data_IF_079297810064
#
_entry.id   IF_079297810064
#
_cell.length_a   1.000
_cell.length_b   1.000
_cell.length_c   1.000
_cell.angle_alpha   90.00
_cell.angle_beta   90.00
_cell.angle_gamma   90.00
#
_symmetry.space_group_name_H-M   'P 1'
#
loop_
_entity.id
_entity.type
_entity.pdbx_description
1 polymer ?
#
# COMPACT_ATOMS: atom_id res chain seq x y z
N UNK A 1 -19.98 -31.23 3.46
CA UNK A 1 -20.54 -30.23 2.86
C UNK A 1 -21.13 -29.42 3.29
N UNK A 2 -20.31 -28.23 3.31
CA UNK A 2 -20.12 -26.48 3.73
C UNK A 2 -20.92 -26.19 2.41
N UNK A 3 -22.37 -25.73 3.03
CA UNK A 3 -23.29 -24.63 2.12
C UNK A 3 -22.57 -23.36 1.39
N UNK A 4 -22.49 -23.43 0.41
CA UNK A 4 -21.71 -22.39 0.03
C UNK A 4 -23.14 -21.08 -0.03
N UNK A 5 -22.55 -19.81 0.65
CA UNK A 5 -23.55 -19.15 0.55
C UNK A 5 -23.60 -18.39 -0.19
N UNK A 6 -25.04 -18.08 -0.72
CA UNK A 6 -25.53 -17.51 -2.27
C UNK A 6 -24.10 -16.11 -2.10
N UNK A 7 -23.27 -15.77 -2.88
CA UNK A 7 -22.95 -14.75 -3.41
C UNK A 7 -24.22 -13.91 -3.64
N UNK A 8 -24.08 -12.80 -2.97
CA UNK A 8 -24.84 -11.33 -2.97
C UNK A 8 -24.90 -11.30 -4.88
N UNK A 9 -25.77 -10.59 -5.09
CA UNK A 9 -26.61 -10.57 -6.63
C UNK A 9 -25.45 -8.95 -7.20
N UNK A 10 -24.85 -9.30 -7.91
CA UNK A 10 -23.67 -8.23 -8.38
C UNK A 10 -24.90 -7.10 -8.86
N UNK A 11 -24.26 -6.23 -8.77
CA UNK A 11 -25.32 -5.07 -8.64
C UNK A 11 -24.26 -4.19 -9.98
N UNK A 12 -23.25 -4.49 -10.41
CA UNK A 12 -22.49 -4.01 -11.77
C UNK A 12 -23.08 -4.32 -12.83
N UNK A 13 -23.53 -3.82 -13.81
CA UNK A 13 -24.08 -4.02 -14.89
C UNK A 13 -22.95 -3.79 -16.45
N UNK A 14 -22.76 -5.12 -17.18
CA UNK A 14 -21.74 -4.57 -18.47
C UNK A 14 -22.73 -4.43 -19.45
N UNK A 15 -21.75 -4.29 -20.66
CA UNK A 15 -20.29 -3.81 -20.76
C UNK A 15 -19.64 -3.67 -19.83
N UNK A 16 -18.52 -3.50 -19.38
CA UNK A 16 -17.50 -2.59 -18.96
C UNK A 16 -16.03 -2.81 -19.79
N UNK A 17 -15.87 -1.36 -20.29
CA UNK A 17 -14.80 -0.78 -21.10
C UNK A 17 -13.44 -0.88 -20.10
N UNK A 18 -12.27 -1.16 -19.99
CA UNK A 18 -11.54 -1.05 -19.51
C UNK A 18 -10.13 -0.62 -20.59
N UNK A 19 -9.75 0.90 -20.04
CA UNK A 19 -8.55 0.88 -20.74
C UNK A 19 -7.49 1.21 -20.02
N UNK A 20 -6.70 0.69 -20.80
CA UNK A 20 -5.24 0.25 -19.96
C UNK A 20 -5.20 -1.35 -19.10
N UNK A 21 -4.05 -2.20 -19.92
CA UNK A 21 -4.24 -3.52 -19.53
C UNK A 21 -2.92 -3.56 -18.68
N UNK A 22 -2.86 -2.65 -17.93
CA UNK A 22 -1.93 -2.90 -16.94
C UNK A 22 -2.38 -3.83 -15.54
N UNK A 23 -1.22 -3.39 -14.43
CA UNK A 23 -1.81 -4.67 -13.02
C UNK A 23 -2.91 -4.20 -13.03
N UNK A 24 -3.56 -2.98 -12.78
CA UNK A 24 -4.52 -2.42 -12.05
C UNK A 24 -6.27 -2.88 -13.16
N UNK A 25 -6.07 -2.60 -14.26
CA UNK A 25 -7.21 -2.88 -15.16
C UNK A 25 -6.98 -4.51 -15.69
N UNK A 26 -6.48 -4.71 -15.39
CA UNK A 26 -6.10 -6.68 -15.48
C UNK A 26 -7.10 -7.19 -14.72
N UNK A 27 -6.29 -6.82 -13.22
CA UNK A 27 -7.28 -7.33 -12.04
C UNK A 27 -8.45 -7.08 -11.58
N UNK A 28 -8.65 -5.66 -12.21
CA UNK A 28 -10.37 -5.00 -12.01
C UNK A 28 -11.08 -6.04 -13.32
N UNK A 29 -10.52 -6.28 -14.44
CA UNK A 29 -11.14 -6.90 -15.76
C UNK A 29 -11.79 -8.85 -15.06
N UNK A 30 -10.21 -9.27 -14.66
CA UNK A 30 -10.42 -10.48 -14.18
C UNK A 30 -11.23 -10.65 -12.99
N UNK A 31 -11.52 -9.95 -12.32
CA UNK A 31 -12.83 -9.94 -10.76
C UNK A 31 -13.68 -9.35 -11.51
N UNK A 32 -14.14 -8.97 -12.37
CA UNK A 32 -15.79 -8.24 -12.81
C UNK A 32 -15.81 -9.58 -13.80
N UNK A 33 -14.95 -10.25 -14.23
CA UNK A 33 -15.28 -11.29 -15.45
C UNK A 33 -15.24 -12.79 -14.44
N UNK A 34 -15.18 -13.08 -13.52
CA UNK A 34 -14.94 -14.15 -12.41
C UNK A 34 -16.79 -13.80 -11.41
N UNK A 35 -17.12 -12.77 -11.90
CA UNK A 35 -18.61 -12.29 -11.24
C UNK A 35 -19.12 -12.40 -12.49
N UNK A 36 -19.19 -12.91 -13.96
CA UNK A 36 -20.00 -13.15 -14.97
C UNK A 36 -20.38 -11.47 -16.03
N UNK A 37 -19.46 -10.57 -15.15
CA UNK A 37 -19.92 -9.07 -15.92
C UNK A 37 -19.06 -9.43 -17.06
N UNK A 38 -19.95 -8.62 -18.39
CA UNK A 38 -19.18 -8.56 -19.67
C UNK A 38 -17.73 -7.55 -19.71
N UNK A 39 -16.76 -7.68 -20.01
CA UNK A 39 -15.77 -7.07 -20.09
C UNK A 39 -14.82 -6.80 -21.46
N UNK A 40 -14.93 -5.59 -21.72
CA UNK A 40 -14.08 -5.47 -23.16
C UNK A 40 -12.97 -4.20 -22.79
N UNK A 41 -11.56 -4.73 -23.55
CA UNK A 41 -10.15 -4.08 -23.50
C UNK A 41 -9.70 -3.32 -24.10
N UNK A 42 -9.06 -2.16 -23.79
CA UNK A 42 -8.18 -1.37 -25.22
C UNK A 42 -7.30 -1.05 -24.36
N UNK A 43 -5.81 -1.38 -24.89
CA UNK A 43 -4.62 -0.54 -24.54
C UNK A 43 -3.93 -0.08 -26.16
N UNK A 44 -2.75 0.73 -25.92
CA UNK A 44 -2.12 1.31 -26.58
C UNK A 44 -0.84 -0.12 -26.73
N UNK A 45 -0.94 -0.49 -25.99
CA UNK A 45 0.21 -1.76 -26.28
C UNK A 45 -0.69 -3.33 -26.67
N UNK A 46 -0.20 -3.76 -27.95
CA UNK A 46 -0.98 -4.65 -28.70
C UNK A 46 -0.75 -5.76 -27.93
N UNK A 47 0.71 -5.81 -27.13
CA UNK A 47 1.28 -7.31 -26.26
C UNK A 47 0.48 -7.22 -25.05
N UNK A 48 0.44 -6.25 -24.28
CA UNK A 48 -0.37 -5.92 -23.54
C UNK A 48 -2.00 -6.22 -23.32
N UNK A 49 -2.33 -6.02 -24.31
CA UNK A 49 -3.54 -6.51 -24.89
C UNK A 49 -4.04 -7.64 -25.10
N UNK A 50 -2.81 -8.68 -25.52
CA UNK A 50 -3.32 -9.88 -26.16
C UNK A 50 -2.62 -10.90 -25.06
N UNK A 51 -1.87 -10.26 -23.44
CA UNK A 51 -1.91 -11.10 -22.50
C UNK A 51 -3.13 -11.08 -21.85
N UNK A 52 -3.40 -9.57 -21.02
CA UNK A 52 -4.45 -9.61 -20.73
C UNK A 52 -6.00 -10.35 -21.12
N UNK A 53 -6.00 -10.78 -22.43
CA UNK A 53 -6.95 -11.06 -22.94
C UNK A 53 -6.75 -13.29 -22.85
N UNK A 54 -5.79 -12.97 -23.00
CA UNK A 54 -5.13 -14.76 -23.04
C UNK A 54 -5.50 -15.01 -21.70
N UNK A 55 -5.27 -14.03 -20.71
CA UNK A 55 -5.16 -14.99 -19.04
C UNK A 55 -7.12 -14.37 -18.95
N UNK A 56 -7.92 -14.38 -19.85
CA UNK A 56 -9.31 -14.35 -19.48
C UNK A 56 -10.12 -13.48 -19.35
N UNK A 57 -8.96 -12.54 -19.27
CA UNK A 57 -9.46 -10.52 -18.53
C UNK A 57 -10.80 -10.26 -19.48
N UNK A 58 -11.00 -10.13 -21.07
CA UNK A 58 -11.85 -9.76 -21.59
C UNK A 58 -11.67 -10.11 -22.96
N UNK A 59 -12.83 -9.51 -24.01
CA UNK A 59 -12.24 -9.37 -25.17
C UNK A 59 -11.82 -7.80 -25.70
N UNK A 60 -11.25 -8.16 -26.71
CA UNK A 60 -10.60 -6.72 -27.13
C UNK A 60 -11.93 -5.47 -28.09
N UNK A 61 -11.80 -4.63 -27.41
CA UNK A 61 -13.12 -3.63 -27.89
C UNK A 61 -12.17 -2.94 -29.16
N UNK A 62 -13.68 -2.90 -30.28
CA UNK A 62 -13.38 -2.51 -31.59
C UNK A 62 -14.60 -2.03 -32.16
N UNK A 63 -15.03 -1.34 -33.15
CA UNK A 63 -16.14 -0.94 -33.74
C UNK A 63 -17.59 -1.50 -33.79
N UNK A 64 -17.62 -3.22 -33.50
CA UNK A 64 -18.63 -4.00 -33.55
C UNK A 64 -19.24 -4.00 -32.13
N UNK A 65 -18.25 -3.46 -30.93
CA UNK A 65 -18.16 -4.29 -29.74
C UNK A 65 -19.74 -3.03 -29.06
N UNK A 66 -19.94 -3.74 -28.01
CA UNK A 66 -21.57 -3.43 -27.47
C UNK A 66 -21.16 -2.11 -26.63
N UNK A 67 -22.29 -1.14 -26.53
CA UNK A 67 -21.63 0.34 -26.44
C UNK A 67 -22.04 -0.16 -24.29
N UNK A 68 -20.73 -0.06 -23.92
CA UNK A 68 -20.17 0.42 -22.58
C UNK A 68 -21.21 0.92 -21.37
N UNK A 69 -21.16 0.39 -20.62
CA UNK A 69 -22.27 0.84 -19.64
C UNK A 69 -21.33 1.83 -18.33
N UNK A 70 -20.09 1.05 -18.14
CA UNK A 70 -18.77 1.82 -17.37
C UNK A 70 -17.76 1.92 -18.34
N UNK A 71 -16.96 2.69 -18.61
CA UNK A 71 -15.92 2.90 -18.98
C UNK A 71 -14.42 3.18 -17.75
N UNK A 72 -13.58 1.84 -17.33
CA UNK A 72 -12.83 2.32 -16.77
C UNK A 72 -11.22 2.73 -17.12
N UNK A 73 -11.08 4.23 -16.45
CA UNK A 73 -9.92 4.57 -17.08
C UNK A 73 -8.55 4.05 -15.85
N UNK A 74 -7.72 2.99 -16.82
CA UNK A 74 -6.66 2.63 -16.00
C UNK A 74 -4.99 3.13 -16.51
N UNK A 75 -4.79 3.97 -16.72
CA UNK A 75 -3.46 4.38 -17.44
C UNK A 75 -2.68 5.14 -16.40
N UNK A 76 -1.26 5.63 -16.39
CA UNK A 76 -0.75 6.47 -16.17
C UNK A 76 -1.57 8.17 -15.52
N UNK A 77 -0.89 8.89 -14.67
CA UNK A 77 -2.33 10.03 -14.25
C UNK A 77 -1.90 10.81 -14.69
N UNK A 78 -0.72 11.49 -15.50
CA UNK A 78 -0.46 12.21 -16.52
C UNK A 78 -0.77 12.35 -17.98
N UNK A 79 -1.86 11.51 -18.57
CA UNK A 79 -2.27 11.07 -19.29
C UNK A 79 -4.23 11.28 -18.92
N UNK A 80 -4.13 10.72 -17.84
CA UNK A 80 -5.91 9.81 -17.46
C UNK A 80 -6.67 11.25 -17.88
N UNK A 81 -6.94 12.46 -17.27
CA UNK A 81 -7.92 13.18 -17.69
C UNK A 81 -8.08 13.89 -19.45
N UNK A 82 -7.20 13.47 -20.10
CA UNK A 82 -7.03 13.15 -21.83
C UNK A 82 -8.44 12.37 -22.18
N UNK A 83 -7.85 10.59 -21.89
CA UNK A 83 -8.84 9.70 -22.00
C UNK A 83 -9.84 9.79 -21.42
N UNK A 84 -10.36 10.34 -20.05
CA UNK A 84 -11.46 10.55 -19.49
C UNK A 84 -12.11 11.48 -20.25
N UNK A 85 -11.83 12.47 -20.34
CA UNK A 85 -12.60 13.36 -22.02
C UNK A 85 -12.93 13.00 -23.18
N UNK A 86 -11.97 12.09 -23.53
CA UNK A 86 -12.02 11.57 -24.95
C UNK A 86 -13.33 11.01 -24.37
N UNK A 87 -13.11 9.61 -23.68
CA UNK A 87 -14.27 8.61 -23.31
C UNK A 87 -15.77 8.86 -23.13
N UNK A 88 -15.75 10.24 -22.29
CA UNK A 88 -17.21 10.84 -21.87
C UNK A 88 -17.64 11.64 -23.56
N UNK A 89 -16.96 11.71 -24.26
CA UNK A 89 -17.50 12.26 -25.51
C UNK A 89 -17.43 10.54 -26.58
N UNK A 90 -16.92 9.84 -26.58
CA UNK A 90 -17.38 8.86 -27.38
C UNK A 90 -18.26 7.79 -26.95
N UNK A 91 -18.58 7.37 -25.25
CA UNK A 91 -19.74 7.27 -24.61
C UNK A 91 -20.78 8.03 -24.07
N UNK A 92 -21.87 9.05 -24.67
CA UNK A 92 -22.72 9.57 -23.84
C UNK A 92 -23.81 8.82 -22.91
N UNK A 93 -23.58 7.56 -22.72
CA UNK A 93 -24.49 6.85 -21.60
C UNK A 93 -23.97 6.57 -20.95
N UNK A 94 -22.31 5.90 -21.18
CA UNK A 94 -22.09 5.24 -20.24
C UNK A 94 -21.53 6.26 -18.58
N UNK A 95 -20.89 5.70 -17.50
CA UNK A 95 -20.64 6.00 -16.05
C UNK A 95 -19.10 6.20 -16.54
N UNK A 96 -18.29 6.88 -16.73
CA UNK A 96 -16.48 7.17 -16.84
C UNK A 96 -15.90 7.08 -15.22
N UNK A 97 -14.92 6.46 -14.58
CA UNK A 97 -14.18 6.56 -13.91
C UNK A 97 -12.71 6.41 -14.42
N UNK A 98 -11.61 6.78 -13.63
CA UNK A 98 -10.43 6.30 -13.66
C UNK A 98 -9.89 5.80 -11.92
N UNK A 99 -8.66 5.12 -12.15
CA UNK A 99 -8.02 4.52 -11.62
C UNK A 99 -6.72 4.83 -10.39
N UNK A 100 -6.40 6.84 -11.17
CA UNK A 100 -5.50 6.83 -11.13
C UNK A 100 -5.04 7.08 -9.55
N UNK A 101 -3.49 6.98 -8.79
CA UNK A 101 -3.26 7.26 -7.95
C UNK A 101 -3.26 8.97 -7.23
N UNK A 102 -3.47 9.67 -8.04
CA UNK A 102 -3.77 11.14 -7.89
C UNK A 102 -5.27 11.80 -8.35
N UNK A 103 -6.04 12.35 -7.64
CA UNK A 103 -7.07 12.76 -7.88
C UNK A 103 -7.47 14.60 -8.32
N UNK A 104 -6.67 15.56 -7.42
CA UNK A 104 -7.36 16.38 -7.76
C UNK A 104 -7.15 17.21 -8.82
N UNK A 105 -5.43 16.97 -9.53
CA UNK A 105 -5.71 17.72 -10.75
C UNK A 105 -6.12 16.98 -12.36
N UNK A 106 -6.70 15.52 -11.99
CA UNK A 106 -7.34 14.85 -12.89
C UNK A 106 -8.99 15.32 -12.93
N UNK A 107 -9.22 15.27 -11.23
CA UNK A 107 -10.62 15.94 -11.87
C UNK A 107 -11.06 17.47 -12.25
N UNK A 108 -10.13 18.23 -11.80
CA UNK A 108 -9.97 19.71 -12.11
C UNK A 108 -9.68 19.53 -13.56
N UNK A 109 -9.18 19.27 -14.72
CA UNK A 109 -8.84 18.88 -15.64
C UNK A 109 -10.10 18.39 -16.79
N UNK A 110 -10.72 17.30 -16.18
CA UNK A 110 -11.94 16.70 -16.85
C UNK A 110 -12.75 17.82 -16.59
N UNK A 111 -13.06 18.60 -14.84
CA UNK A 111 -14.32 19.55 -15.36
C UNK A 111 -14.13 20.27 -16.11
N UNK A 112 -13.09 20.76 -16.14
CA UNK A 112 -12.90 21.87 -17.20
C UNK A 112 -12.97 21.78 -18.56
N UNK A 113 -12.83 20.40 -19.06
CA UNK A 113 -12.81 20.28 -20.46
C UNK A 113 -14.33 19.36 -20.63
N UNK A 114 -14.57 18.74 -19.71
CA UNK A 114 -15.99 17.94 -20.51
C UNK A 114 -17.46 19.26 -19.95
N UNK A 115 -17.38 19.78 -19.56
CA UNK A 115 -18.57 20.71 -19.06
C UNK A 115 -19.38 19.74 -18.54
N UNK A 116 -20.32 19.88 -18.84
CA UNK A 116 -22.10 19.05 -18.33
C UNK A 116 -21.98 17.89 -18.31
N UNK A 117 -20.64 17.31 -19.58
CA UNK A 117 -20.22 15.62 -19.62
C UNK A 117 -19.67 15.08 -18.13
N UNK A 118 -18.81 15.97 -17.37
CA UNK A 118 -18.28 15.80 -15.96
C UNK A 118 -19.16 15.10 -14.98
N UNK A 119 -20.16 15.45 -15.15
CA UNK A 119 -21.53 14.81 -14.54
C UNK A 119 -21.71 13.02 -14.08
N UNK A 120 -20.88 12.79 -15.30
CA UNK A 120 -21.18 11.32 -15.55
C UNK A 120 -19.43 10.87 -15.33
N UNK A 121 -18.76 11.33 -14.91
CA UNK A 121 -17.17 11.03 -14.49
C UNK A 121 -17.00 11.27 -12.93
N UNK A 122 -16.84 10.31 -12.76
CA UNK A 122 -16.45 10.08 -10.98
C UNK A 122 -15.00 9.38 -10.27
N UNK A 123 -13.98 10.49 -10.02
CA UNK A 123 -13.04 9.64 -9.62
C UNK A 123 -12.72 8.94 -8.70
N UNK A 124 -11.76 7.83 -8.88
CA UNK A 124 -11.68 6.56 -8.02
C UNK A 124 -10.04 6.56 -8.49
N UNK A 125 -9.69 5.75 -6.48
CA UNK A 125 -8.94 5.37 -6.29
C UNK A 125 -8.54 3.99 -5.75
N UNK A 126 -8.52 2.54 -6.58
CA UNK A 126 -8.33 1.19 -4.63
C UNK A 126 -7.04 1.84 -4.72
N UNK A 127 -6.91 1.54 -3.26
CA UNK A 127 -6.40 1.22 -2.31
C UNK A 127 -5.23 0.13 -2.48
N UNK A 128 -4.66 -0.40 -3.96
CA UNK A 128 -4.50 -1.61 -3.92
C UNK A 128 -3.02 -1.13 -4.95
N UNK A 129 -2.56 -2.70 -4.67
CA UNK A 129 -0.84 -2.18 -5.77
C UNK A 129 -0.04 -3.46 -5.35
N UNK A 130 0.98 -3.58 -6.47
CA UNK A 130 2.22 -4.36 -5.94
C UNK A 130 3.60 -4.01 -6.65
N UNK A 131 4.60 -4.59 -5.91
CA UNK A 131 5.90 -3.82 -6.64
C UNK A 131 6.01 -4.30 -8.10
N UNK A 132 5.48 -5.17 -8.60
CA UNK A 132 5.69 -6.03 -10.14
C UNK A 132 4.21 -5.03 -10.55
N UNK A 133 4.72 -4.44 -11.83
CA UNK A 133 3.77 -4.09 -12.60
C UNK A 133 3.61 -4.77 -14.20
N UNK A 134 2.83 -4.33 -14.60
CA UNK A 134 1.84 -5.49 -15.81
C UNK A 134 0.90 -6.15 -15.90
N UNK A 135 0.51 -6.62 -16.93
CA UNK A 135 -0.69 -7.84 -16.69
C UNK A 135 -0.47 -8.95 -16.24
N UNK A 136 1.04 -9.47 -16.10
CA UNK A 136 1.27 -10.45 -15.41
C UNK A 136 1.43 -10.62 -14.15
N UNK A 137 1.86 -9.57 -13.20
CA UNK A 137 1.14 -9.42 -12.10
C UNK A 137 -0.24 -9.52 -11.34
N UNK A 138 -1.07 -9.35 -12.90
CA UNK A 138 -2.80 -9.25 -12.33
C UNK A 138 -3.27 -10.50 -11.44
N UNK A 139 -4.52 -10.41 -10.55
CA UNK A 139 -4.98 -11.14 -9.63
C UNK A 139 -6.50 -10.81 -9.41
N UNK A 140 -7.38 -11.50 -9.56
CA UNK A 140 -8.71 -10.60 -9.45
C UNK A 140 -9.05 -11.09 -8.19
N UNK A 141 -8.12 -11.33 -6.80
CA UNK A 141 -8.31 -11.08 -5.39
C UNK A 141 -7.57 -9.37 -5.11
N UNK A 142 -7.13 -9.08 -6.11
CA UNK A 142 -6.28 -7.67 -5.51
C UNK A 142 -6.83 -6.42 -4.87
N UNK A 143 -8.41 -6.39 -5.16
CA UNK A 143 -9.07 -5.51 -4.47
C UNK A 143 -9.79 -5.72 -3.52
N UNK A 144 -9.84 -7.07 -2.69
CA UNK A 144 -10.62 -8.18 -1.84
C UNK A 144 -9.93 -7.00 -0.78
N UNK A 145 -11.00 -6.81 0.66
CA UNK A 145 -10.92 -6.42 1.59
C UNK A 145 -9.91 -4.68 1.89
N UNK A 146 -9.93 -4.34 0.36
CA UNK A 146 -8.83 -2.80 0.56
C UNK A 146 -9.87 -1.76 0.17
N UNK A 147 -9.67 -0.72 1.17
CA UNK A 147 -10.00 0.52 0.70
C UNK A 147 -10.36 0.96 -1.00
N UNK A 148 -11.13 1.40 -0.87
CA UNK A 148 -11.56 2.42 -2.93
C UNK A 148 -11.72 3.16 -2.78
N UNK A 149 -10.98 4.34 -2.45
CA UNK A 149 -11.41 5.57 -2.89
C UNK A 149 -12.68 6.30 -3.88
N UNK A 150 -13.35 6.96 -3.48
CA UNK A 150 -14.71 7.38 -4.45
C UNK A 150 -15.01 8.84 -4.57
N UNK A 151 -14.58 9.56 -5.72
CA UNK A 151 -14.65 11.24 -5.60
C UNK A 151 -16.03 11.26 -6.67
N UNK A 152 -16.82 11.58 -5.64
CA UNK A 152 -18.45 12.21 -6.16
C UNK A 152 -18.34 13.48 -6.30
N UNK A 153 -17.89 14.32 -6.01
CA UNK A 153 -18.32 15.74 -5.21
C UNK A 153 -19.13 16.63 -6.35
N UNK A 154 -18.96 16.33 -7.64
CA UNK A 154 -19.46 17.09 -8.55
C UNK A 154 -20.40 16.03 -9.58
N UNK A 155 -20.09 14.90 -9.57
CA UNK A 155 -20.86 14.02 -9.71
C UNK A 155 -22.52 13.77 -9.64
N UNK A 156 -22.95 12.95 -10.49
CA UNK A 156 -24.38 12.66 -10.81
C UNK A 156 -24.39 11.84 -9.48
N UNK A 157 -25.51 11.83 -8.43
CA UNK A 157 -25.54 10.84 -7.66
C UNK A 157 -25.53 9.64 -8.23
N UNK A 158 -26.08 8.79 -9.03
CA UNK A 158 -26.45 7.70 -9.97
C UNK A 158 -24.85 6.73 -10.45
N UNK A 159 -24.70 8.00 -10.67
CA UNK A 159 -22.94 7.37 -11.50
C UNK A 159 -21.92 7.82 -10.22
N UNK A 160 -22.30 7.82 -9.09
CA UNK A 160 -21.27 7.71 -7.80
C UNK A 160 -21.61 6.44 -7.43
N UNK A 161 -23.28 5.70 -7.41
CA UNK A 161 -23.70 5.01 -6.94
C UNK A 161 -22.98 3.61 -7.49
N UNK A 162 -23.15 4.27 -9.16
CA UNK A 162 -22.37 2.70 -10.37
C UNK A 162 -20.91 2.30 -9.79
N UNK A 163 -20.32 3.50 -9.28
CA UNK A 163 -18.81 3.30 -9.30
C UNK A 163 -18.67 2.99 -8.04
N UNK A 164 -19.29 3.04 -6.79
CA UNK A 164 -19.47 2.76 -5.54
C UNK A 164 -20.03 0.84 -5.63
N UNK A 165 -20.60 0.87 -5.94
CA UNK A 165 -21.04 -1.07 -6.27
C UNK A 165 -19.99 -1.76 -7.32
N UNK A 166 -19.49 -0.95 -8.04
CA UNK A 166 -18.21 -1.46 -8.92
C UNK A 166 -17.52 -1.96 -7.66
N UNK A 167 -16.84 -1.30 -6.77
CA UNK A 167 -16.14 -0.91 -5.99
C UNK A 167 -16.22 -2.01 -4.76
N UNK A 168 -17.76 -2.70 -4.49
CA UNK A 168 -18.20 -3.71 -3.44
C UNK A 168 -18.57 -4.84 -4.29
N UNK A 169 -18.51 -5.01 -5.68
CA UNK A 169 -18.48 -6.05 -6.16
C UNK A 169 -17.03 -6.95 -6.70
N UNK A 170 -16.21 -6.20 -6.47
CA UNK A 170 -15.11 -6.65 -6.68
C UNK A 170 -14.15 -7.18 -4.91
N UNK A 171 -15.26 -6.84 -4.06
CA UNK A 171 -14.70 -7.10 -2.67
C UNK A 171 -13.94 -5.77 -2.01
N UNK A 172 -13.65 -4.56 -2.67
CA UNK A 172 -13.08 -3.55 -2.10
C UNK A 172 -14.42 -2.65 -0.89
N UNK A 173 -14.20 -2.16 -0.29
CA UNK A 173 -14.78 -0.90 0.63
C UNK A 173 -14.61 0.14 0.24
N UNK A 174 -15.48 0.49 -0.31
CA UNK A 174 -15.38 1.67 -0.91
C UNK A 174 -15.55 2.93 0.38
N UNK A 175 -14.89 4.04 0.21
CA UNK A 175 -14.73 5.39 0.91
C UNK A 175 -15.18 6.37 0.28
N UNK A 176 -15.32 7.43 0.55
CA UNK A 176 -16.06 8.71 0.07
C UNK A 176 -14.61 9.74 0.61
N UNK A 177 -14.20 10.42 -0.34
CA UNK A 177 -13.59 11.72 -0.11
C UNK A 177 -13.49 12.62 -1.39
N UNK A 178 -12.79 13.59 -0.52
CA UNK A 178 -13.18 15.05 -2.08
C UNK A 178 -11.44 14.60 -2.46
N UNK A 179 -11.31 15.10 -3.65
CA UNK A 179 -10.15 15.19 -4.20
C UNK A 179 -8.78 15.76 -3.37
N UNK A 180 -8.93 17.05 -3.35
CA UNK A 180 -8.20 17.21 -2.40
C UNK A 180 -7.62 16.59 -0.71
N UNK A 181 -8.56 16.13 0.07
CA UNK A 181 -8.68 15.18 0.96
C UNK A 181 -7.43 14.04 0.57
N UNK A 182 -8.21 13.71 -0.58
CA UNK A 182 -7.29 12.42 -1.13
C UNK A 182 -6.19 12.11 -1.13
N UNK A 183 -5.31 13.39 -2.15
CA UNK A 183 -3.99 13.70 -2.58
C UNK A 183 -3.29 14.11 -1.39
N UNK A 184 -3.88 14.53 -0.23
CA UNK A 184 -3.42 14.91 0.87
C UNK A 184 -2.75 13.70 1.83
N UNK A 185 -3.82 12.76 2.00
CA UNK A 185 -4.33 11.57 2.16
C UNK A 185 -3.18 10.71 1.78
N UNK A 186 -3.03 10.34 0.68
CA UNK A 186 -1.61 9.73 0.00
C UNK A 186 -0.54 10.06 -0.32
N UNK A 187 0.06 11.79 -0.15
CA UNK A 187 0.74 12.46 0.12
C UNK A 187 1.68 11.54 1.49
N UNK A 188 0.67 11.81 2.51
CA UNK A 188 0.98 11.16 3.70
C UNK A 188 1.39 9.27 3.91
N UNK A 189 0.17 8.87 3.06
CA UNK A 189 0.63 7.21 3.69
C UNK A 189 1.23 6.35 2.45
N UNK A 190 1.40 7.23 1.50
CA UNK A 190 2.04 6.17 0.24
C UNK A 190 3.33 7.15 -0.89
N UNK A 191 3.21 8.26 -0.81
CA UNK A 191 3.94 9.03 -1.79
C UNK A 191 5.37 9.35 -1.10
N UNK A 192 4.92 9.88 0.28
CA UNK A 192 6.51 10.25 1.11
C UNK A 192 6.68 9.51 1.84
N UNK A 193 6.29 7.93 2.10
CA UNK A 193 6.63 6.69 2.57
C UNK A 193 7.61 6.19 1.30
N UNK A 194 6.83 6.00 0.45
CA UNK A 194 8.07 6.03 -1.14
C UNK A 194 9.31 6.75 -1.40
N UNK A 195 9.51 8.15 -1.05
CA UNK A 195 10.48 8.63 -1.59
C UNK A 195 11.56 8.72 -0.39
N UNK A 196 11.09 8.16 0.84
CA UNK A 196 11.89 8.21 2.09
C UNK A 196 12.45 6.70 1.85
N UNK A 197 12.30 5.49 1.76
CA UNK A 197 12.75 4.75 1.40
C UNK A 197 13.72 4.50 0.09
N UNK A 198 13.51 5.73 -1.03
CA UNK A 198 13.89 5.94 -2.11
C UNK A 198 15.11 6.32 -1.89
N UNK A 199 15.30 7.25 -0.75
CA UNK A 199 16.28 8.18 -0.51
C UNK A 199 17.35 7.62 0.24
N UNK A 200 16.68 6.91 1.38
CA UNK A 200 17.61 5.71 2.42
C UNK A 200 18.32 4.57 1.18
N UNK A 201 17.85 3.58 0.64
CA UNK A 201 18.12 3.35 -0.44
C UNK A 201 19.12 3.45 -1.16
N UNK A 202 19.35 4.95 -1.97
CA UNK A 202 20.25 5.52 -2.67
C UNK A 202 21.72 5.89 -2.03
N UNK A 203 21.53 5.92 -0.20
CA UNK A 203 23.00 6.02 0.17
C UNK A 203 23.37 4.82 0.50
N UNK A 204 23.14 3.34 0.16
CA UNK A 204 23.28 1.74 -0.28
C UNK A 204 24.53 2.06 -1.56
N UNK A 205 24.39 2.85 -2.41
CA UNK A 205 24.79 2.96 -3.78
C UNK A 205 27.23 2.95 -3.07
N UNK A 206 27.01 3.76 -2.44
CA UNK A 206 28.26 4.27 -1.84
C UNK A 206 28.87 3.30 -1.13
N UNK A 207 28.25 2.29 -0.68
CA UNK A 207 28.80 1.57 0.93
C UNK A 207 29.68 0.45 0.02
N UNK A 208 30.73 -0.05 0.75
CA UNK A 208 31.17 -1.13 0.11
C UNK A 208 30.70 -2.37 0.63
N UNK A 209 31.06 -3.66 0.14
CA UNK A 209 30.24 -5.18 0.39
C UNK A 209 30.65 -5.58 2.02
N UNK A 210 31.50 -5.49 2.39
CA UNK A 210 31.44 -5.35 3.57
C UNK A 210 30.77 -4.37 5.16
N UNK A 211 30.43 -3.54 4.44
CA UNK A 211 29.10 -2.62 5.29
C UNK A 211 27.92 -3.61 5.21
N UNK A 212 27.66 -3.78 3.22
CA UNK A 212 26.58 -4.33 2.78
C UNK A 212 26.36 -5.54 3.71
N UNK A 213 27.25 -6.35 4.31
CA UNK A 213 26.90 -7.69 4.62
C UNK A 213 26.24 -7.82 6.28
N UNK A 214 26.72 -6.30 6.32
CA UNK A 214 25.98 -5.86 8.54
C UNK A 214 24.30 -5.51 8.24
N UNK A 215 24.28 -5.40 7.08
CA UNK A 215 22.40 -5.52 6.66
C UNK A 215 20.95 -6.38 7.50
N UNK A 216 20.91 -5.61 8.55
CA UNK A 216 19.81 -6.87 8.99
C UNK A 216 17.88 -6.69 8.59
N UNK A 217 17.24 -6.44 8.91
CA UNK A 217 16.14 -6.70 8.80
C UNK A 217 15.34 -5.50 8.20
N UNK A 218 16.01 -4.80 9.63
CA UNK A 218 15.11 -3.64 9.60
C UNK A 218 15.50 -2.40 7.94
N UNK A 219 16.90 -3.00 7.59
CA UNK A 219 17.50 -1.93 6.70
C UNK A 219 16.20 -2.63 5.30
N UNK A 220 16.29 -4.05 5.40
CA UNK A 220 15.70 -4.57 3.93
C UNK A 220 13.79 -4.12 4.19
N UNK A 221 13.37 -3.84 5.28
CA UNK A 221 11.68 -3.23 5.78
C UNK A 221 11.73 -1.97 5.36
N UNK A 222 12.75 -1.30 5.61
CA UNK A 222 12.62 -0.01 5.12
C UNK A 222 12.89 0.69 3.49
N UNK A 223 13.75 -0.11 3.15
CA UNK A 223 14.09 -0.61 2.00
C UNK A 223 13.38 -1.12 0.38
N UNK A 224 12.55 -2.01 1.02
CA UNK A 224 11.59 -3.19 0.68
C UNK A 224 10.73 -1.73 -0.81
N UNK A 225 10.27 -1.00 -0.11
CA UNK A 225 9.52 -0.16 -1.35
C UNK A 225 10.32 0.73 -2.33
N UNK A 226 11.63 0.83 -2.05
CA UNK A 226 12.37 1.14 -2.63
C UNK A 226 12.37 0.79 -4.64
N UNK A 227 12.22 -0.66 -4.60
CA UNK A 227 12.17 -1.25 -5.68
C UNK A 227 11.42 -1.48 -6.21
N UNK A 228 10.82 0.17 -7.16
CA UNK A 228 9.79 0.33 -7.37
C UNK A 228 10.00 0.75 -8.85
N UNK A 229 8.99 1.45 -10.24
CA UNK A 229 8.98 1.39 -11.40
C UNK A 229 9.31 3.16 -11.33
N UNK A 230 10.69 3.98 -11.75
CA UNK A 230 10.99 5.13 -11.31
C UNK A 230 10.03 6.17 -12.21
N UNK A 231 9.66 5.47 -13.56
CA UNK A 231 8.47 6.53 -14.72
C UNK A 231 7.04 6.40 -14.15
N UNK A 232 7.02 5.25 -13.50
CA UNK A 232 5.27 5.42 -13.17
C UNK A 232 5.62 6.59 -11.42
N UNK A 233 6.18 6.36 -10.97
CA UNK A 233 5.80 7.14 -9.54
C UNK A 233 6.38 8.70 -9.61
N UNK A 234 7.33 8.76 -10.74
CA UNK A 234 7.66 9.99 -11.17
C UNK A 234 6.09 10.51 -11.46
N UNK A 235 5.33 10.35 -12.12
CA UNK A 235 4.02 10.70 -12.33
C UNK A 235 2.81 10.85 -11.85
N UNK A 236 3.26 9.66 -10.51
CA UNK A 236 2.23 10.15 -9.55
C UNK A 236 2.83 11.59 -8.48
N UNK A 237 4.23 11.38 -8.07
CA UNK A 237 4.62 12.38 -7.38
C UNK A 237 4.90 13.76 -7.91
N UNK A 238 5.03 13.87 -9.40
CA UNK A 238 4.88 15.28 -9.96
C UNK A 238 3.03 15.71 -9.95
N UNK A 239 2.10 14.55 -10.33
CA UNK A 239 0.82 14.38 -10.52
C UNK A 239 0.12 15.38 -8.76
N UNK A 240 1.01 14.99 -7.80
CA UNK A 240 0.44 15.29 -6.09
C UNK A 240 1.84 16.33 -5.21
N UNK A 241 2.36 17.10 -6.26
CA UNK A 241 3.74 18.11 -5.90
C UNK A 241 3.22 19.04 -4.72
N UNK A 242 2.19 18.99 -4.98
CA UNK A 242 2.27 20.32 -3.61
C UNK A 242 2.17 19.80 -2.23
N UNK A 243 1.33 18.44 -1.85
CA UNK A 243 0.81 18.41 -0.69
C UNK A 243 2.35 17.09 -0.30
N UNK A 244 2.95 16.77 -1.61
CA UNK A 244 4.33 16.44 -1.37
C UNK A 244 5.46 16.70 -0.80
N UNK A 245 5.38 17.96 -1.33
CA UNK A 245 6.31 18.85 -0.89
C UNK A 245 6.25 19.52 0.15
N UNK A 246 5.46 19.88 0.70
CA UNK A 246 5.02 19.90 2.12
C UNK A 246 5.07 19.48 3.09
N UNK A 247 5.18 18.00 2.71
CA UNK A 247 5.56 16.61 4.27
C UNK A 247 7.09 16.64 3.51
N UNK A 248 7.56 17.21 2.56
CA UNK A 248 9.04 16.62 2.50
C UNK A 248 9.84 17.98 3.04
N UNK A 249 9.47 19.04 3.35
CA UNK A 249 9.63 20.50 4.15
C UNK A 249 9.65 20.16 5.64
N UNK A 250 8.56 19.63 5.69
CA UNK A 250 8.32 19.00 7.35
C UNK A 250 9.40 18.22 7.86
N UNK A 251 9.85 16.58 7.13
CA UNK A 251 10.83 16.33 7.37
C UNK A 251 11.82 16.95 7.47
N UNK A 252 12.52 17.32 6.64
CA UNK A 252 13.62 17.94 6.56
C UNK A 252 14.29 19.03 7.19
N UNK A 253 12.60 19.27 7.99
CA UNK A 253 13.07 20.52 9.19
C UNK A 253 13.03 19.73 10.65
N UNK A 254 12.53 18.96 10.56
CA UNK A 254 12.68 17.76 11.81
C UNK A 254 13.98 17.21 11.72
N UNK A 255 14.36 16.74 10.49
CA UNK A 255 15.77 15.83 10.39
C UNK A 255 17.00 17.08 10.45
N UNK A 256 17.09 18.39 10.17
CA UNK A 256 17.62 19.75 10.37
C UNK A 256 18.21 19.99 12.27
N UNK A 257 16.94 19.47 12.49
CA UNK A 257 16.86 19.75 14.15
C UNK A 257 17.68 18.62 14.57
N UNK A 258 17.51 17.38 14.01
CA UNK A 258 18.00 16.33 14.57
C UNK A 258 19.68 16.08 13.79
N UNK A 259 19.77 16.34 13.38
CA UNK A 259 21.70 16.88 13.08
C UNK A 259 21.99 17.89 13.41
N UNK A 260 21.59 18.92 14.37
CA UNK A 260 22.01 19.70 14.90
C UNK A 260 22.24 19.67 16.38
N UNK A 261 21.21 18.27 16.94
CA UNK A 261 20.95 17.83 18.18
C UNK A 261 22.07 16.78 18.22
N UNK A 262 22.53 16.49 17.13
CA UNK A 262 23.89 15.40 17.33
C UNK A 262 24.81 15.73 17.11
N UNK A 263 25.03 16.76 16.22
CA UNK A 263 26.67 17.46 16.33
C UNK A 263 26.39 18.32 17.52
N UNK A 264 25.78 19.06 18.12
CA UNK A 264 26.12 19.78 19.69
C UNK A 264 26.60 18.49 20.48
N UNK A 265 26.32 16.94 20.35
CA UNK A 265 27.11 16.16 21.41
C UNK A 265 28.61 15.97 20.37
N UNK A 266 28.75 15.93 19.40
CA UNK A 266 30.14 15.37 18.46
C UNK A 266 31.00 16.73 19.13
N UNK A 267 30.26 17.98 19.33
CA UNK A 267 31.30 19.22 19.12
C UNK A 267 31.46 19.34 20.97
N UNK A 268 31.16 18.22 21.59
CA UNK A 268 31.79 19.15 23.10
C UNK A 268 32.99 19.09 23.25
N UNK A 269 33.65 19.96 23.37
CA UNK A 269 35.48 19.83 23.76
C UNK A 269 35.83 19.07 24.88
N UNK A 270 37.18 18.33 24.34
CA UNK A 270 38.17 17.71 25.51
C UNK A 270 37.97 18.79 26.87
N UNK A 271 36.99 19.13 27.72
CA UNK A 271 37.40 20.11 28.89
C UNK A 271 38.37 19.53 29.94
N UNK A 272 39.10 19.61 30.18
CA UNK A 272 40.41 19.29 30.56
C UNK A 272 40.26 18.77 32.25
N UNK A 273 38.89 19.01 32.69
CA UNK A 273 38.43 18.02 34.02
C UNK A 273 37.67 16.51 33.57
N UNK A 274 37.84 16.02 31.98
CA UNK A 274 37.39 14.83 32.32
C UNK A 274 38.34 13.66 31.82
N UNK A 275 39.63 14.23 32.04
CA UNK A 275 40.74 13.15 32.63
C UNK A 275 41.15 12.28 33.59
N UNK A 276 39.99 12.23 34.64
CA UNK A 276 40.05 11.31 35.57
C UNK A 276 39.52 9.69 35.05
N UNK A 277 39.97 8.72 35.07
CA UNK A 277 39.46 7.19 34.53
C UNK A 277 39.09 6.53 35.18
N UNK A 278 37.86 7.06 35.38
CA UNK A 278 36.43 7.07 36.13
C UNK A 278 35.28 7.86 35.60
N UNK A 279 35.67 8.82 34.67
CA UNK A 279 34.81 9.51 33.68
C UNK A 279 33.81 8.88 32.93
N UNK A 280 32.37 8.13 33.08
CA UNK A 280 31.86 8.22 32.46
C UNK A 280 31.52 8.77 31.33
N UNK A 281 31.83 8.92 30.19
CA UNK A 281 31.27 10.14 29.18
C UNK A 281 29.84 10.04 29.28
N UNK A 282 29.42 11.32 29.33
CA UNK A 282 27.64 11.58 29.99
C UNK A 282 27.71 12.54 28.02
N UNK A 283 27.22 11.79 27.94
CA UNK A 283 26.17 12.21 26.64
C UNK A 283 25.29 13.76 26.48
N UNK A 284 25.56 14.95 25.70
CA UNK A 284 25.18 15.64 25.66
C UNK A 284 23.78 15.93 26.24
N UNK A 285 23.22 16.67 26.80
CA UNK A 285 21.48 16.36 27.66
C UNK A 285 20.66 16.43 25.90
N UNK A 286 21.12 17.62 25.46
CA UNK A 286 20.06 18.18 24.02
C UNK A 286 20.34 16.90 23.12
N UNK A 287 21.33 16.57 22.66
CA UNK A 287 21.50 15.37 22.11
C UNK A 287 19.88 13.81 22.12
N UNK A 288 20.49 13.74 23.53
CA UNK A 288 19.79 12.60 23.87
C UNK A 288 18.16 13.31 23.90
N UNK A 289 17.80 14.32 24.08
CA UNK A 289 16.40 15.33 23.77
C UNK A 289 16.00 14.74 22.90
N UNK A 290 17.06 15.24 21.48
CA UNK A 290 16.21 15.35 19.98
C UNK A 290 16.18 13.99 19.95
N UNK A 291 17.05 12.81 19.60
CA UNK A 291 17.05 11.72 19.83
C UNK A 291 15.21 11.15 20.16
N UNK A 292 15.54 11.30 21.20
CA UNK A 292 14.03 10.31 21.80
C UNK A 292 13.18 11.30 21.63
N UNK A 293 12.67 12.77 21.39
CA UNK A 293 11.63 12.87 21.06
C UNK A 293 11.09 12.92 19.46
N UNK A 294 12.35 12.21 18.62
CA UNK A 294 12.49 11.68 17.10
C UNK A 294 11.56 10.34 17.18
N UNK A 295 12.26 9.44 18.23
CA UNK A 295 11.68 8.25 18.82
C UNK A 295 10.58 7.96 19.42
N UNK A 296 10.15 9.30 20.06
CA UNK A 296 9.04 8.62 21.07
C UNK A 296 7.41 9.33 20.04
N UNK A 297 7.87 10.32 19.09
CA UNK A 297 7.07 10.68 18.34
C UNK A 297 6.71 9.77 16.86
N UNK A 298 7.83 8.99 16.26
CA UNK A 298 8.07 7.68 15.70
C UNK A 298 6.82 6.87 16.04
N UNK A 299 7.09 6.41 17.58
CA UNK A 299 6.36 5.61 18.13
C UNK A 299 4.99 5.93 18.16
N UNK A 300 4.27 7.25 18.70
CA UNK A 300 2.88 7.34 18.62
C UNK A 300 2.20 7.54 17.25
N UNK A 301 3.17 7.80 16.42
CA UNK A 301 2.19 7.77 14.74
C UNK A 301 2.23 6.26 14.59
N UNK A 302 3.27 5.47 14.32
CA UNK A 302 2.87 4.15 14.53
C UNK A 302 1.83 3.48 15.20
N UNK A 303 1.45 3.79 16.11
CA UNK A 303 0.64 3.46 16.63
C UNK A 303 -0.94 3.80 16.80
N UNK A 304 -1.46 4.92 15.24
CA UNK A 304 -2.24 5.38 14.83
C UNK A 304 -2.52 4.69 13.81
N UNK A 305 -1.64 4.00 13.17
CA UNK A 305 -1.91 2.97 11.76
C UNK A 305 -3.08 1.85 12.45
N UNK A 306 -3.72 1.96 11.75
CA UNK A 306 -5.30 0.67 12.17
C UNK A 306 -4.52 -0.55 11.39
N UNK A 307 -4.75 -1.64 12.44
CA UNK A 307 -4.86 -3.16 12.07
C UNK A 307 -5.41 -3.53 11.44
N UNK A 308 -5.23 -4.82 11.05
CA UNK A 308 -5.39 -5.57 9.21
C UNK A 308 -6.83 -5.34 9.20
N UNK A 309 -8.02 -5.26 10.24
CA UNK A 309 -9.40 -5.32 10.59
C UNK A 309 -10.03 -3.81 10.13
N UNK A 310 -8.90 -2.78 10.38
CA UNK A 310 -9.89 -1.66 9.82
C UNK A 310 -10.64 -0.55 11.05
N UNK A 311 -9.92 -1.73 11.80
CA UNK A 311 -10.57 -0.94 13.46
C UNK A 311 -9.65 -0.32 14.06
N UNK A 312 -9.90 0.40 15.19
CA UNK A 312 -9.45 1.18 16.29
C UNK A 312 -8.01 0.29 16.18
N UNK A 313 -7.02 0.91 16.50
CA UNK A 313 -5.73 0.65 16.52
C UNK A 313 -5.85 -0.10 18.13
N UNK A 314 -5.52 -1.68 18.06
CA UNK A 314 -5.75 -2.57 18.91
C UNK A 314 -4.09 -2.58 19.58
N UNK A 315 -3.75 -2.74 20.69
CA UNK A 315 -2.50 -3.01 21.29
C UNK A 315 -2.23 -4.68 21.11
N UNK A 316 -1.55 -5.22 20.02
CA UNK A 316 -1.47 -6.51 20.17
C UNK A 316 -0.19 -6.88 21.32
N UNK A 317 -0.26 -8.40 21.83
CA UNK A 317 0.79 -8.86 22.29
C UNK A 317 1.06 -9.52 21.27
N UNK A 318 3.00 -9.38 21.15
CA UNK A 318 3.83 -10.08 21.16
C UNK A 318 4.76 -11.59 21.55
N UNK A 319 4.08 -12.69 21.00
CA UNK A 319 4.58 -13.65 20.99
C UNK A 319 5.88 -14.51 20.56
N UNK A 320 6.86 -14.97 21.21
CA UNK A 320 8.59 -14.59 20.44
C UNK A 320 8.18 -16.21 20.09
N UNK A 321 8.87 -17.10 19.02
CA UNK A 321 9.21 -18.67 19.17
C UNK A 321 9.99 -18.73 18.26
N UNK A 322 10.96 -19.47 18.67
CA UNK A 322 12.35 -19.70 18.26
C UNK A 322 11.82 -21.25 17.14
N UNK A 323 12.32 -21.04 15.50
CA UNK A 323 11.65 -21.65 14.62
C UNK A 323 13.14 -22.24 14.35
N UNK A 324 13.61 -23.36 14.36
CA UNK A 324 14.51 -24.26 13.45
C UNK A 324 14.73 -23.74 12.00
N UNK A 325 15.42 -23.31 11.28
CA UNK A 325 15.57 -23.39 9.88
C UNK A 325 15.67 -24.77 8.82
N UNK A 326 14.60 -25.38 9.25
CA UNK A 326 14.51 -26.72 8.32
C UNK A 326 12.75 -26.65 7.96
N UNK A 327 13.19 -27.40 6.60
CA UNK A 327 11.75 -27.74 5.49
C UNK A 327 10.78 -27.84 6.81
N UNK A 328 9.78 -26.87 6.37
CA UNK A 328 8.11 -27.75 7.44
C UNK A 328 7.88 -27.06 8.34
N UNK A 329 8.99 -26.50 9.17
CA UNK A 329 8.89 -26.16 10.62
C UNK A 329 8.04 -24.99 10.84
N UNK A 330 7.76 -24.24 9.73
CA UNK A 330 6.79 -23.05 10.00
C UNK A 330 5.62 -23.34 9.61
N UNK A 331 5.42 -24.56 8.81
CA UNK A 331 3.85 -25.02 8.42
C UNK A 331 3.67 -25.65 10.03
N UNK A 332 4.39 -26.38 11.22
CA UNK A 332 3.85 -26.88 12.24
C UNK A 332 3.75 -25.95 12.57
N UNK A 333 4.63 -25.03 12.85
CA UNK A 333 4.36 -23.56 13.87
C UNK A 333 2.52 -23.02 13.46
N UNK A 334 2.46 -22.88 12.74
CA UNK A 334 1.29 -22.46 11.87
C UNK A 334 0.16 -23.64 12.18
N UNK A 335 0.26 -25.04 12.22
CA UNK A 335 -0.92 -25.47 12.53
C UNK A 335 -1.39 -25.79 13.79
N UNK A 336 0.06 -25.64 14.75
CA UNK A 336 -0.02 -25.93 16.43
C UNK A 336 -0.67 -24.44 16.60
N UNK A 337 -0.31 -22.96 16.18
CA UNK A 337 -1.35 -22.10 16.35
C UNK A 337 -2.95 -22.28 16.57
N UNK A 338 -3.35 -22.91 14.97
CA UNK A 338 -4.49 -22.85 14.58
C UNK A 338 -4.90 -23.91 15.76
N UNK A 339 -4.50 -25.05 16.14
CA UNK A 339 -4.66 -26.30 16.66
C UNK A 339 -4.99 -25.35 18.63
N UNK A 340 -4.29 -24.50 18.93
CA UNK A 340 -4.55 -23.77 19.98
C UNK A 340 -5.75 -22.38 19.91
N UNK A 341 -6.09 -22.52 18.51
CA UNK A 341 -7.09 -21.56 18.58
C UNK A 341 -7.12 -19.82 18.23
N UNK A 342 -6.08 -19.92 18.31
CA UNK A 342 -5.56 -18.16 18.08
C UNK A 342 -5.28 -17.93 16.59
N UNK A 343 -5.96 -16.69 16.73
CA UNK A 343 -5.80 -16.05 15.61
C UNK A 343 -4.38 -15.09 15.30
N UNK A 344 -4.26 -15.13 14.55
CA UNK A 344 -2.76 -14.11 14.12
C UNK A 344 -3.26 -13.22 13.49
N UNK A 345 -2.70 -11.78 13.47
CA UNK A 345 -3.43 -10.47 13.35
C UNK A 345 -1.98 -10.01 13.01
N UNK A 346 -0.89 -10.26 12.90
CA UNK A 346 0.48 -10.00 12.01
C UNK A 346 1.96 -11.10 12.46
N UNK A 347 2.25 -11.59 11.60
CA UNK A 347 3.76 -12.10 11.62
C UNK A 347 4.69 -11.93 11.28
N UNK A 348 5.97 -11.66 11.70
CA UNK A 348 7.12 -11.93 11.19
C UNK A 348 8.41 -12.87 11.25
N UNK A 349 9.34 -12.84 10.74
CA UNK A 349 10.74 -13.85 10.67
C UNK A 349 11.65 -13.54 10.97
N UNK A 350 12.50 -13.41 11.57
CA UNK A 350 13.82 -12.57 11.92
C UNK A 350 14.98 -13.86 11.62
N UNK A 351 15.55 -13.91 10.57
CA UNK A 351 16.50 -14.36 10.43
C UNK A 351 18.19 -14.27 10.43
N UNK A 352 19.09 -14.15 11.73
CA UNK A 352 20.45 -13.89 11.37
C UNK A 352 21.45 -14.41 10.52
N UNK A 353 21.84 -14.02 9.67
CA UNK A 353 23.25 -14.91 8.84
C UNK A 353 24.13 -15.87 9.42
N UNK A 354 23.77 -17.19 8.56
CA UNK A 354 24.99 -18.21 9.72
C UNK A 354 23.93 -19.15 10.91
N UNK A 355 22.64 -18.48 11.30
CA UNK A 355 22.01 -19.03 12.44
C UNK A 355 20.88 -20.35 12.00
N UNK A 356 21.03 -21.43 12.72
CA UNK A 356 20.14 -22.60 12.80
C UNK A 356 18.65 -22.72 12.78
N UNK A 357 17.88 -21.22 13.36
CA UNK A 357 17.02 -20.95 13.44
C UNK A 357 16.41 -19.22 13.58
N UNK A 358 15.30 -19.29 13.29
CA UNK A 358 15.19 -17.85 13.19
C UNK A 358 14.12 -17.54 14.58
N UNK A 359 13.52 -15.87 14.23
CA UNK A 359 12.11 -15.63 15.76
C UNK A 359 11.67 -15.31 14.83
N UNK A 360 10.33 -16.34 15.56
CA UNK A 360 9.11 -15.81 14.47
C UNK A 360 8.04 -14.66 15.59
N UNK A 361 8.00 -13.77 15.17
CA UNK A 361 7.34 -12.68 16.03
C UNK A 361 5.56 -12.94 15.48
N UNK A 362 4.71 -13.16 16.41
CA UNK A 362 3.26 -13.77 16.50
C UNK A 362 2.95 -12.19 16.68
N UNK A 363 2.41 -11.57 16.56
CA UNK A 363 0.92 -10.70 16.71
C UNK A 363 -0.42 -11.24 17.57
N UNK A 364 -0.72 -11.15 18.27
CA UNK A 364 -2.15 -11.62 18.75
C UNK A 364 -2.51 -10.76 19.77
N UNK A 365 -4.17 -11.15 20.16
CA UNK A 365 -4.73 -10.52 21.12
C UNK A 365 -4.48 -10.43 22.35
N UNK A 366 -4.14 -9.96 23.19
CA UNK A 366 -3.44 -9.83 24.10
C UNK A 366 -4.38 -10.97 25.31
N UNK A 367 -5.31 -10.73 25.09
CA UNK A 367 -6.04 -12.21 25.98
C UNK A 367 -5.49 -13.06 25.46
N UNK A 368 -4.78 -13.66 24.37
CA UNK A 368 -5.24 -15.14 23.54
C UNK A 368 -3.34 -14.95 23.68
N UNK A 369 -2.53 -14.19 24.39
CA UNK A 369 -0.90 -14.31 24.28
C UNK A 369 -0.52 -15.41 25.53
N UNK A 370 -0.84 -15.53 26.84
CA UNK A 370 -0.41 -16.73 27.53
C UNK A 370 -0.64 -17.74 27.11
N UNK A 371 -1.72 -17.69 26.89
CA UNK A 371 -3.01 -19.14 26.52
C UNK A 371 -1.89 -19.84 25.06
N UNK A 372 -1.69 -19.26 24.03
CA UNK A 372 -0.62 -19.50 23.16
C UNK A 372 1.10 -19.95 23.17
N UNK A 373 1.44 -19.28 24.57
CA UNK A 373 2.63 -19.14 24.86
C UNK A 373 2.84 -20.68 25.21
N UNK A 374 1.76 -20.79 26.74
CA UNK A 374 1.64 -22.16 26.93
C UNK A 374 1.56 -23.55 25.76
N UNK A 375 0.56 -23.30 25.41
CA UNK A 375 0.20 -24.00 24.44
C UNK A 375 1.28 -24.74 23.19
N UNK A 376 1.95 -23.34 22.95
CA UNK A 376 3.27 -23.57 22.26
C UNK A 376 4.26 -24.10 22.89
N UNK A 377 4.97 -23.50 23.98
CA UNK A 377 5.49 -25.02 25.01
C UNK A 377 5.69 -26.01 25.14
N UNK A 378 4.54 -26.24 25.45
CA UNK A 378 3.82 -28.08 25.72
C UNK A 378 3.61 -28.83 24.69
N UNK A 379 3.94 -28.40 23.09
CA UNK A 379 4.29 -28.62 22.02
C UNK A 379 5.63 -28.79 21.42
N UNK A 380 6.74 -28.40 22.48
CA UNK A 380 7.95 -28.68 22.03
C UNK A 380 8.85 -27.39 21.66
N UNK A 381 7.51 -26.39 21.22
CA UNK A 381 8.32 -25.00 21.27
C UNK A 381 9.13 -24.45 21.88
N UNK A 382 10.25 -23.41 22.07
CA UNK A 382 10.76 -22.42 22.45
C UNK A 382 10.30 -21.35 22.55
N UNK A 383 9.48 -20.56 23.44
CA UNK A 383 9.10 -19.54 23.64
C UNK A 383 10.02 -18.96 24.41
N UNK A 384 9.90 -17.37 24.08
CA UNK A 384 11.32 -16.55 24.12
C UNK A 384 10.30 -15.57 24.48
N UNK A 385 10.72 -15.20 26.31
CA UNK A 385 10.04 -14.56 27.20
C UNK A 385 10.30 -13.06 26.81
N UNK A 386 9.03 -12.24 26.45
CA UNK A 386 9.43 -11.00 26.45
C UNK A 386 9.87 -9.95 27.54
#
# INVERSE_FOLDING_TARGET
>A
MSAVEPRASMSTRGPVLIIGTGLLGTSLALALRAAGVEVQLSDTSPTSLALARDMGAGVPHDEDSPEPQIVVVAIPPDVTANVVVAQLAAHPHAVVTDVASVKERVVAEVRARAGAEARRYVGSHPMAGRERSGAAAADSDLFAGRPWVVVGQDSASEAELVIRNLAVDVGSTPVRMDAAEHDAAVAAVSHMPQLIASLVAARLEALGESALALSGQGLRDVTRIAASDPRLWSAIIVGNAGPVADLLRQISADLGALIEGIEAAACEPDSPEHTAPDAVHTIAPGAVGAVTDVMARGNAGRARIPGKHGGAPRRYAEVQVLVPDAAGELGRLFSDIGAAGVNIEDFSLEHSAGQSAGIALLSVLPAAAQGLEEALDAKGWRVVAG
#
